data_IF_308433804220
#
_entry.id   IF_308433804220
#
_cell.length_a   1.000
_cell.length_b   1.000
_cell.length_c   1.000
_cell.angle_alpha   90.00
_cell.angle_beta   90.00
_cell.angle_gamma   90.00
#
_symmetry.space_group_name_H-M   'P 1'
#
loop_
_entity.id
_entity.type
_entity.pdbx_description
1 polymer ?
#
# COMPACT_ATOMS: atom_id res chain seq x y z
N UNK A 1 -7.70 0.83 2.08
CA UNK A 1 -6.55 0.04 1.42
C UNK A 1 -7.82 -0.60 -0.04
N UNK A 2 -8.54 -1.55 0.37
CA UNK A 2 -9.35 -2.46 -0.74
C UNK A 2 -9.81 -0.93 -1.87
N UNK A 3 -10.55 -0.19 -1.66
CA UNK A 3 -11.39 0.72 -2.37
C UNK A 3 -10.10 1.64 -3.28
N UNK A 4 -8.85 1.92 -2.64
CA UNK A 4 -7.53 2.49 -3.51
C UNK A 4 -7.74 1.66 -4.80
N UNK A 5 -6.93 0.52 -4.45
CA UNK A 5 -6.65 -0.74 -5.03
C UNK A 5 -7.57 -0.70 -6.35
N UNK A 6 -9.16 -1.25 -6.32
CA UNK A 6 -10.03 -0.91 -7.38
C UNK A 6 -9.87 0.23 -7.88
N UNK A 7 -10.03 1.16 -7.33
CA UNK A 7 -9.95 2.83 -7.94
C UNK A 7 -8.58 3.02 -9.36
N UNK A 8 -7.36 2.24 -8.43
CA UNK A 8 -5.99 2.74 -9.63
C UNK A 8 -6.13 1.61 -10.63
N UNK A 9 -6.56 0.39 -10.12
CA UNK A 9 -6.58 -1.60 -11.25
C UNK A 9 -7.83 -0.63 -12.46
N UNK A 10 -9.12 0.26 -12.47
CA UNK A 10 -9.39 0.66 -13.17
C UNK A 10 -9.43 2.18 -13.89
N UNK A 11 -8.08 2.29 -13.31
CA UNK A 11 -7.96 3.65 -13.90
C UNK A 11 -6.33 3.14 -15.19
N UNK A 12 -6.08 1.93 -15.16
CA UNK A 12 -5.32 1.26 -15.80
C UNK A 12 -3.78 1.38 -14.85
N UNK A 13 -3.89 1.62 -13.82
CA UNK A 13 -2.75 1.82 -12.54
C UNK A 13 -2.10 0.35 -12.47
N UNK A 14 -1.09 -0.11 -11.94
CA UNK A 14 -0.97 -1.37 -11.88
C UNK A 14 -0.61 -1.15 -10.55
N UNK A 15 -0.60 -3.01 -9.92
CA UNK A 15 -0.71 -2.77 -8.10
C UNK A 15 0.07 -3.96 -8.06
N UNK A 16 1.37 -3.88 -6.69
CA UNK A 16 1.90 -5.11 -6.27
C UNK A 16 1.38 -5.77 -5.26
N UNK A 17 0.74 -6.79 -4.41
CA UNK A 17 0.30 -6.46 -3.36
C UNK A 17 1.58 -8.00 -2.44
N UNK A 18 1.66 -7.96 -1.02
CA UNK A 18 1.73 -9.10 -0.96
C UNK A 18 0.49 -9.92 -0.44
N UNK A 19 -0.74 -9.44 -0.38
CA UNK A 19 -1.54 -10.33 -0.17
C UNK A 19 -2.51 -10.74 -1.50
N UNK A 20 -3.72 -11.84 -1.68
CA UNK A 20 -4.16 -11.96 -2.49
C UNK A 20 -5.75 -11.24 -2.16
N UNK A 21 -6.54 -11.02 -3.33
CA UNK A 21 -7.23 -10.43 -3.72
C UNK A 21 -8.26 -11.13 -4.02
N UNK A 22 -9.34 -11.32 -4.00
CA UNK A 22 -10.60 -11.78 -4.95
C UNK A 22 -11.08 -10.70 -6.33
N UNK A 23 -10.10 -11.01 -7.12
CA UNK A 23 -10.54 -10.80 -8.03
C UNK A 23 -12.07 -10.58 -9.61
N UNK A 24 -12.85 -11.76 -8.49
CA UNK A 24 -14.12 -11.63 -9.13
C UNK A 24 -14.80 -10.16 -8.99
N UNK A 25 -14.77 -9.35 -7.65
CA UNK A 25 -15.11 -8.09 -7.61
C UNK A 25 -14.08 -6.74 -8.61
N UNK A 26 -13.21 -7.30 -9.10
CA UNK A 26 -12.89 -6.15 -10.09
C UNK A 26 -13.15 -6.35 -11.35
N UNK A 27 -13.63 -7.34 -11.85
CA UNK A 27 -14.00 -7.89 -12.99
C UNK A 27 -15.26 -8.28 -13.97
N UNK A 28 -15.64 -6.89 -13.43
CA UNK A 28 -17.27 -6.85 -14.22
C UNK A 28 -17.46 -6.04 -16.00
N UNK A 29 -17.43 -8.14 -16.43
CA UNK A 29 -17.20 -8.07 -17.68
C UNK A 29 -17.07 -7.51 -19.04
N UNK A 30 -16.80 -5.85 -18.89
CA UNK A 30 -17.43 -5.17 -20.44
C UNK A 30 -16.01 -4.30 -20.87
N UNK A 31 -15.03 -4.29 -20.07
CA UNK A 31 -13.53 -3.37 -20.31
C UNK A 31 -12.08 -3.77 -19.21
N UNK A 32 -12.30 -5.22 -19.46
CA UNK A 32 -11.16 -6.12 -18.50
C UNK A 32 -9.51 -5.54 -19.49
N UNK A 33 -9.67 -4.92 -20.53
CA UNK A 33 -8.57 -5.13 -21.28
C UNK A 33 -8.08 -3.55 -20.83
N UNK A 34 -8.81 -2.82 -19.91
CA UNK A 34 -8.49 -1.16 -20.06
C UNK A 34 -7.96 -0.91 -18.21
N UNK A 35 -8.23 -2.34 -17.93
CA UNK A 35 -7.45 -2.56 -16.38
C UNK A 35 -5.88 -2.62 -15.97
N UNK A 36 -5.59 -2.16 -15.21
CA UNK A 36 -3.70 -2.38 -14.50
C UNK A 36 -3.75 -3.76 -14.52
N UNK A 37 -2.05 -4.28 -14.47
CA UNK A 37 -2.48 -5.52 -13.58
C UNK A 37 -2.36 -5.39 -12.13
N UNK A 38 -3.06 -6.29 -11.23
CA UNK A 38 -2.89 -7.12 -10.12
C UNK A 38 -1.50 -7.96 -9.77
N UNK A 39 -0.52 -7.74 -9.26
CA UNK A 39 0.51 -9.22 -8.82
C UNK A 39 0.64 -8.79 -7.54
N UNK A 40 0.25 -10.24 -7.73
CA UNK A 40 0.56 -11.14 -5.69
C UNK A 40 1.97 -11.24 -5.93
N UNK A 41 2.34 -11.12 -4.89
CA UNK A 41 3.81 -11.11 -4.57
C UNK A 41 3.77 -11.53 -2.85
N UNK A 42 4.07 -13.37 -2.45
CA UNK A 42 3.57 -13.65 -1.05
C UNK A 42 5.17 -12.48 -0.28
N UNK A 43 5.02 -12.82 0.79
CA UNK A 43 6.51 -12.20 2.08
C UNK A 43 7.49 -12.56 2.14
N UNK A 44 7.05 -14.27 2.01
CA UNK A 44 8.67 -15.20 1.38
C UNK A 44 9.80 -14.52 0.37
N UNK A 45 8.24 -14.19 -1.18
CA UNK A 45 9.76 -13.79 -1.96
C UNK A 45 10.26 -12.81 -1.46
N UNK A 46 9.88 -11.78 -0.70
CA UNK A 46 10.48 -10.28 -0.47
C UNK A 46 11.64 -10.51 1.00
N UNK A 47 11.36 -11.58 1.79
CA UNK A 47 12.16 -12.09 2.48
C UNK A 47 12.95 -12.98 2.03
N UNK A 48 13.57 -13.94 1.13
CA UNK A 48 14.13 -14.64 0.73
C UNK A 48 14.72 -14.53 -0.53
N UNK A 49 14.34 -14.02 -1.56
CA UNK A 49 14.86 -13.04 -2.46
C UNK A 49 15.84 -12.24 -2.74
N UNK A 50 16.32 -11.80 -1.48
CA UNK A 50 17.23 -10.99 -0.90
C UNK A 50 18.54 -11.11 -1.60
N UNK A 51 18.74 -12.72 -1.65
CA UNK A 51 20.13 -12.93 -2.12
C UNK A 51 20.35 -13.23 -3.63
N UNK A 52 21.27 -12.39 -3.90
CA UNK A 52 22.10 -12.74 -5.13
C UNK A 52 23.50 -14.51 -5.17
N UNK A 53 22.48 -15.52 -5.50
CA UNK A 53 23.61 -16.56 -5.49
C UNK A 53 24.34 -16.49 -6.83
N UNK A 54 25.58 -17.11 -6.79
CA UNK A 54 26.84 -17.01 -8.03
C UNK A 54 26.33 -17.08 -8.48
N UNK A 55 25.29 -18.01 -9.28
CA UNK A 55 24.86 -18.72 -10.26
C UNK A 55 23.66 -18.21 -10.86
N UNK A 56 22.43 -17.78 -10.36
CA UNK A 56 21.52 -16.90 -10.33
C UNK A 56 21.07 -15.78 -9.64
N UNK A 57 20.02 -14.68 -9.68
CA UNK A 57 19.75 -13.85 -8.75
C UNK A 57 19.54 -12.60 -9.24
N UNK A 58 18.12 -12.21 -9.96
CA UNK A 58 17.35 -11.03 -9.60
C UNK A 58 16.88 -11.28 -8.77
N UNK A 59 17.35 -10.06 -7.56
CA UNK A 59 16.77 -9.93 -6.36
C UNK A 59 15.18 -9.05 -6.60
N UNK A 60 13.86 -9.12 -5.57
CA UNK A 60 12.93 -8.36 -5.64
C UNK A 60 13.30 -6.87 -5.89
N UNK A 61 14.14 -6.57 -5.35
CA UNK A 61 14.29 -4.99 -5.66
C UNK A 61 14.92 -4.76 -6.91
N UNK A 62 15.75 -5.94 -7.36
CA UNK A 62 15.90 -5.59 -9.07
C UNK A 62 14.65 -6.06 -9.50
N UNK A 63 13.76 -6.79 -9.32
CA UNK A 63 12.87 -7.07 -10.30
C UNK A 63 11.47 -6.09 -10.28
N UNK A 64 11.34 -5.00 -9.46
CA UNK A 64 11.04 -3.83 -9.35
C UNK A 64 11.66 -3.14 -9.89
N UNK A 65 12.81 -2.45 -9.72
CA UNK A 65 13.44 -1.91 -10.92
C UNK A 65 13.07 -2.46 -12.26
N UNK A 66 13.54 -3.28 -12.62
CA UNK A 66 12.71 -4.22 -13.84
C UNK A 66 11.63 -3.82 -14.97
N UNK A 67 10.77 -4.30 -13.58
CA UNK A 67 8.92 -3.79 -14.28
C UNK A 67 8.91 -2.59 -14.23
N UNK A 68 9.96 -1.31 -13.15
CA UNK A 68 9.34 0.32 -13.81
C UNK A 68 10.09 0.42 -15.01
N UNK A 69 11.14 -0.26 -15.15
CA UNK A 69 12.21 -0.32 -16.35
C UNK A 69 11.16 -0.33 -18.16
N UNK A 70 9.89 -1.73 -17.94
CA UNK A 70 9.71 -2.23 -18.73
C UNK A 70 8.57 -1.68 -19.03
N UNK A 71 7.48 -1.77 -17.94
CA UNK A 71 6.06 -1.65 -17.93
C UNK A 71 5.94 0.12 -17.75
N UNK A 72 6.47 0.66 -17.32
CA UNK A 72 6.32 1.97 -17.00
C UNK A 72 6.48 2.81 -17.88
N UNK A 73 5.57 4.17 -18.41
CA UNK A 73 5.65 4.67 -19.41
C UNK A 73 6.52 6.24 -19.09
N UNK A 74 7.40 6.23 -19.97
CA UNK A 74 8.34 7.82 -19.85
C UNK A 74 8.22 8.81 -20.70
N UNK A 75 8.65 9.99 -20.48
CA UNK A 75 8.92 11.33 -20.97
C UNK A 75 9.31 11.28 -22.26
N UNK A 76 9.32 12.70 -22.83
CA UNK A 76 10.06 12.71 -24.39
C UNK A 76 11.80 12.88 -23.58
N UNK A 77 11.97 12.93 -22.44
CA UNK A 77 13.39 12.95 -22.04
C UNK A 77 13.69 11.98 -21.75
N UNK A 78 13.02 10.65 -21.49
CA UNK A 78 13.13 9.20 -21.30
C UNK A 78 12.94 8.96 -19.50
N UNK A 79 12.70 9.87 -19.11
CA UNK A 79 12.13 9.69 -17.32
C UNK A 79 10.63 8.88 -17.23
N UNK A 80 10.91 7.97 -16.29
CA UNK A 80 9.78 7.89 -16.21
C UNK A 80 8.66 8.19 -15.25
N UNK A 81 7.49 7.93 -15.65
CA UNK A 81 6.50 8.82 -15.48
C UNK A 81 5.61 8.31 -13.78
N UNK A 82 5.63 9.53 -12.81
CA UNK A 82 5.07 9.55 -11.64
C UNK A 82 3.59 8.60 -11.35
N UNK A 83 3.31 8.06 -10.51
CA UNK A 83 1.97 7.63 -10.39
C UNK A 83 1.53 6.39 -11.07
N UNK A 84 2.76 5.50 -11.84
CA UNK A 84 1.93 4.23 -12.60
C UNK A 84 1.32 3.07 -12.10
N UNK A 85 2.17 3.18 -10.64
CA UNK A 85 1.55 1.52 -10.18
C UNK A 85 2.18 1.80 -8.45
N UNK A 86 1.19 0.98 -7.77
CA UNK A 86 1.17 1.00 -6.75
C UNK A 86 1.75 0.11 -6.20
N UNK A 87 2.69 0.06 -4.86
CA UNK A 87 2.75 -1.26 -4.15
C UNK A 87 1.94 -1.21 -2.62
N UNK A 88 1.55 -2.07 -2.11
CA UNK A 88 0.95 -2.21 -1.53
C UNK A 88 1.41 -3.30 -0.29
N UNK A 89 2.14 -3.17 1.10
CA UNK A 89 2.37 -3.98 2.24
C UNK A 89 1.43 -4.09 3.01
N UNK A 90 0.86 -4.98 3.19
CA UNK A 90 -0.15 -5.09 4.77
C UNK A 90 0.94 -5.86 5.82
N UNK A 91 0.30 -5.67 6.56
CA UNK A 91 1.12 -5.71 7.91
C UNK A 91 2.61 -5.81 7.56
N UNK A 92 3.26 -4.82 7.33
CA UNK A 92 4.39 -4.74 6.44
C UNK A 92 5.50 -4.34 8.10
N UNK A 93 5.17 -4.68 9.34
CA UNK A 93 6.29 -5.06 10.37
C UNK A 93 6.74 -6.66 9.85
N UNK A 94 5.89 -7.49 9.07
CA UNK A 94 7.30 -8.62 9.41
C UNK A 94 7.95 -8.58 8.20
N UNK A 95 7.84 -7.42 7.05
CA UNK A 95 8.99 -7.21 5.79
C UNK A 95 10.16 -6.33 6.28
N UNK A 96 9.61 -5.41 7.45
CA UNK A 96 10.70 -3.95 7.81
C UNK A 96 10.94 -3.95 9.44
N UNK A 97 10.85 -4.74 10.20
CA UNK A 97 10.82 -4.91 10.93
C UNK A 97 12.33 -4.63 12.09
N UNK A 98 12.32 -3.65 12.53
CA UNK A 98 13.42 -3.04 13.21
C UNK A 98 14.69 -4.59 14.31
N UNK A 99 13.58 -5.16 14.51
CA UNK A 99 14.51 -6.41 15.30
C UNK A 99 15.33 -7.64 14.00
N UNK A 100 15.14 -7.06 12.78
CA UNK A 100 15.96 -7.48 12.31
C UNK A 100 17.26 -7.12 11.47
N UNK A 101 17.79 -6.11 12.06
CA UNK A 101 18.99 -5.11 12.13
C UNK A 101 19.86 -6.36 10.91
N UNK A 102 20.31 -7.59 11.23
CA UNK A 102 21.19 -8.04 10.58
C UNK A 102 20.82 -8.29 8.79
N UNK A 103 19.81 -7.78 8.27
CA UNK A 103 19.54 -8.25 7.34
C UNK A 103 20.27 -7.26 6.03
N UNK A 104 20.67 -8.01 5.32
CA UNK A 104 21.74 -7.11 4.32
C UNK A 104 21.19 -5.97 3.29
N UNK A 105 19.96 -6.64 3.19
CA UNK A 105 18.93 -6.01 2.27
C UNK A 105 18.08 -4.84 2.51
N UNK A 106 18.42 -4.34 3.81
CA UNK A 106 17.77 -3.57 4.89
C UNK A 106 18.36 -1.74 3.78
N UNK A 107 19.26 -1.58 3.65
CA UNK A 107 20.28 -0.75 3.10
C UNK A 107 19.55 -0.13 1.66
N UNK A 108 19.37 -1.46 0.68
CA UNK A 108 18.82 -1.57 -0.31
C UNK A 108 17.03 -1.00 -0.75
N UNK A 109 16.36 -1.60 0.68
CA UNK A 109 15.03 -0.99 0.79
C UNK A 109 14.91 0.69 0.90
N UNK A 110 15.60 0.60 2.03
CA UNK A 110 16.29 2.48 2.40
C UNK A 110 16.20 2.99 1.05
N UNK A 111 16.85 2.50 0.08
CA UNK A 111 17.74 3.23 -1.03
C UNK A 111 16.21 3.51 -1.90
N UNK A 112 15.57 1.92 -2.50
CA UNK A 112 14.51 1.70 -2.99
C UNK A 112 12.97 3.25 -2.62
N UNK A 113 12.61 2.82 -1.22
CA UNK A 113 12.01 3.93 -0.77
C UNK A 113 12.16 5.03 -0.81
N UNK A 114 13.62 5.76 -1.09
CA UNK A 114 13.79 7.33 -0.89
C UNK A 114 13.67 7.63 -2.91
N UNK A 115 13.46 6.55 -3.73
CA UNK A 115 13.68 6.77 -4.59
C UNK A 115 12.27 6.50 -5.53
N UNK A 116 11.53 6.07 -5.05
CA UNK A 116 10.52 5.27 -5.06
C UNK A 116 9.44 5.90 -6.78
N UNK A 117 9.65 7.20 -6.60
CA UNK A 117 9.28 8.42 -7.29
C UNK A 117 9.39 8.31 -8.88
N UNK A 118 10.73 8.58 -8.67
CA UNK A 118 12.06 8.68 -9.92
C UNK A 118 11.52 6.58 -10.65
N UNK A 119 10.76 5.66 -10.10
CA UNK A 119 10.36 4.51 -10.74
C UNK A 119 8.83 4.49 -10.84
N UNK A 120 8.32 5.70 -10.93
CA UNK A 120 6.71 5.59 -11.13
C UNK A 120 5.55 5.39 -10.00
N UNK A 121 6.23 4.65 -9.03
CA UNK A 121 6.05 4.16 -7.78
C UNK A 121 5.25 4.70 -6.57
N UNK A 122 3.81 4.83 -6.10
CA UNK A 122 2.98 4.88 -4.88
C UNK A 122 3.38 4.06 -4.04
N UNK A 123 3.85 4.20 -2.51
CA UNK A 123 3.57 2.87 -1.66
C UNK A 123 3.10 3.01 -0.77
N UNK A 124 1.98 2.20 -0.59
CA UNK A 124 1.53 1.79 1.01
C UNK A 124 1.93 0.96 1.62
N UNK A 125 2.51 1.59 3.21
CA UNK A 125 2.76 0.37 4.13
C UNK A 125 1.43 0.45 5.00
N UNK A 126 0.91 -0.45 5.36
CA UNK A 126 -0.26 -1.07 6.12
C UNK A 126 0.87 -2.07 7.53
N UNK A 127 -0.14 -1.15 8.51
CA UNK A 127 0.46 -1.68 10.30
C UNK A 127 -0.17 -0.87 11.28
N UNK A 128 -0.42 -2.08 12.14
CA UNK A 128 -1.44 -2.01 13.34
C UNK A 128 -0.68 -0.77 14.36
N UNK A 129 0.90 -1.10 14.18
CA UNK A 129 1.99 -0.43 15.03
C UNK A 129 2.87 0.07 14.13
N UNK A 130 2.90 1.09 13.62
CA UNK A 130 4.05 1.94 12.81
C UNK A 130 5.51 1.92 13.73
N UNK A 131 5.74 1.77 14.77
CA UNK A 131 7.15 1.92 15.68
C UNK A 131 7.95 0.62 15.23
N UNK A 132 7.18 -0.31 15.64
CA UNK A 132 7.83 -1.42 14.64
C UNK A 132 8.67 -1.48 13.42
N UNK A 133 8.34 -0.63 12.69
CA UNK A 133 8.48 -0.55 11.42
C UNK A 133 10.19 0.52 11.42
N UNK A 134 11.24 -0.57 10.61
CA UNK A 134 12.42 0.18 10.89
C UNK A 134 12.18 1.90 10.19
N UNK A 135 13.27 2.62 11.31
CA UNK A 135 13.54 3.84 11.60
C UNK A 135 14.01 4.65 10.28
N UNK A 136 14.61 4.21 9.65
CA UNK A 136 14.61 4.75 8.36
C UNK A 136 13.99 4.86 7.28
N UNK A 137 13.18 3.53 7.10
CA UNK A 137 11.72 3.81 6.19
C UNK A 137 11.10 4.58 7.30
N UNK A 138 10.71 4.61 8.02
CA UNK A 138 9.66 5.43 8.87
C UNK A 138 9.66 7.33 9.29
N UNK A 139 11.34 7.75 8.61
CA UNK A 139 11.74 9.01 8.72
C UNK A 139 11.24 9.79 7.24
N UNK A 140 11.04 8.66 6.14
CA UNK A 140 10.47 8.85 4.81
C UNK A 140 9.12 9.16 4.40
N UNK A 141 8.44 8.28 5.15
CA UNK A 141 7.50 8.45 5.12
C UNK A 141 6.20 9.83 5.01
N UNK A 142 5.53 10.46 4.37
CA UNK A 142 5.06 11.79 3.49
C UNK A 142 3.63 11.83 4.81
N UNK A 143 2.87 10.45 4.48
CA UNK A 143 1.79 10.87 4.85
C UNK A 143 1.06 9.58 6.00
N UNK A 144 0.37 9.78 7.11
CA UNK A 144 -0.53 8.63 8.05
C UNK A 144 -1.43 8.90 7.76
N UNK A 145 -2.38 7.81 7.77
CA UNK A 145 -3.66 7.71 7.19
C UNK A 145 -4.26 6.76 8.26
N UNK A 146 -4.93 7.26 9.26
CA UNK A 146 -5.62 6.80 10.49
C UNK A 146 -7.24 6.31 10.10
N UNK A 147 -7.13 5.39 10.03
CA UNK A 147 -8.95 4.75 9.90
C UNK A 147 -9.65 4.61 11.39
N UNK A 148 -10.30 5.45 11.34
CA UNK A 148 -11.49 5.16 12.99
C UNK A 148 -12.72 4.67 12.45
N UNK A 149 -13.46 3.78 13.38
CA UNK A 149 -14.93 3.79 13.40
C UNK A 149 -15.42 5.09 14.19
N UNK A 150 -16.31 5.58 13.20
CA UNK A 150 -17.10 6.71 14.26
C UNK A 150 -17.96 6.30 15.13
N UNK A 151 -18.84 4.93 14.98
CA UNK A 151 -19.89 4.19 15.96
C UNK A 151 -19.12 3.76 17.39
N UNK A 152 -17.51 3.75 17.39
CA UNK A 152 -17.47 4.24 18.85
C UNK A 152 -17.27 4.91 19.86
N UNK A 153 -17.31 6.62 19.07
CA UNK A 153 -17.97 7.29 19.57
C UNK A 153 -19.10 8.10 20.15
N UNK A 154 -19.71 7.83 21.14
CA UNK A 154 -20.54 7.62 22.44
C UNK A 154 -21.93 7.52 21.76
N UNK A 155 -23.07 8.44 22.39
CA UNK A 155 -24.55 8.07 21.58
C UNK A 155 -24.93 8.87 20.25
N UNK A 156 -23.69 10.03 19.80
CA UNK A 156 -23.86 10.52 18.74
C UNK A 156 -23.32 9.50 17.40
N UNK A 157 -22.32 9.08 17.76
CA UNK A 157 -21.38 8.16 16.69
C UNK A 157 -22.62 6.97 16.14
N UNK A 158 -23.54 6.64 16.66
CA UNK A 158 -24.08 5.43 16.73
C UNK A 158 -25.66 6.22 16.10
N UNK A 159 -25.85 7.43 16.68
CA UNK A 159 -27.07 7.89 15.51
C UNK A 159 -26.68 8.25 14.05
N UNK A 160 -25.70 8.60 13.91
CA UNK A 160 -25.01 8.87 12.73
C UNK A 160 -24.90 8.61 11.77
N UNK A 161 -24.10 6.62 12.29
CA UNK A 161 -23.97 5.26 11.55
C UNK A 161 -25.81 5.12 11.60
N UNK A 162 -26.64 5.14 12.01
CA UNK A 162 -28.06 4.92 11.82
C UNK A 162 -28.18 5.46 10.78
N UNK A 163 -28.07 6.64 10.24
CA UNK A 163 -28.77 7.86 9.59
C UNK A 163 -27.78 7.57 8.42
N UNK A 164 -26.44 6.53 8.20
CA UNK A 164 -26.18 6.54 7.17
C UNK A 164 -25.74 5.44 6.89
N UNK A 165 -26.91 4.79 7.49
CA UNK A 165 -27.57 2.85 6.92
C UNK A 165 -26.39 2.02 7.25
N UNK A 166 -25.18 2.16 8.15
CA UNK A 166 -24.05 1.65 8.63
C UNK A 166 -23.37 1.73 9.55
N UNK A 167 -22.12 1.34 9.57
CA UNK A 167 -20.81 1.16 10.31
C UNK A 167 -20.08 2.73 9.26
N UNK A 168 -20.02 3.98 10.16
CA UNK A 168 -19.37 4.76 9.22
C UNK A 168 -17.99 4.99 10.32
N UNK A 169 -16.92 5.02 9.15
CA UNK A 169 -15.58 5.10 9.17
C UNK A 169 -15.39 6.60 8.63
N UNK A 170 -14.08 6.96 9.03
CA UNK A 170 -13.26 8.26 9.03
C UNK A 170 -11.78 7.91 9.05
N UNK A 171 -11.19 8.17 7.50
CA UNK A 171 -9.69 8.57 7.54
C UNK A 171 -9.41 9.51 7.95
N UNK A 172 -8.37 9.45 8.33
CA UNK A 172 -7.55 10.81 8.96
C UNK A 172 -6.58 11.05 7.99
N UNK A 173 -6.18 11.62 7.44
CA UNK A 173 -4.42 11.98 6.56
C UNK A 173 -3.89 13.02 7.48
N UNK A 174 -3.00 12.88 7.69
CA UNK A 174 -1.52 13.63 8.57
C UNK A 174 -0.48 13.80 7.23
N UNK A 175 0.20 14.79 8.11
CA UNK A 175 1.82 14.67 7.65
C UNK A 175 2.55 13.83 8.84
N UNK A 176 3.23 13.19 8.52
CA UNK A 176 4.10 12.15 9.25
C UNK A 176 5.27 12.85 10.09
N UNK A 177 5.68 13.73 8.66
CA UNK A 177 6.83 14.23 9.78
C UNK A 177 6.92 15.59 10.50
N UNK A 178 5.57 15.85 10.62
CA UNK A 178 5.07 17.42 11.59
C UNK A 178 4.46 16.83 12.88
N UNK A 179 5.42 17.28 14.11
CA UNK A 179 4.58 17.09 15.38
C UNK A 179 3.66 18.13 15.67
N UNK A 180 2.50 17.59 16.64
CA UNK A 180 1.38 18.27 16.51
C UNK A 180 -0.05 17.98 16.05
N UNK A 181 -0.86 17.82 16.79
CA UNK A 181 -2.32 17.54 16.47
C UNK A 181 -2.83 18.22 15.24
N UNK A 182 -2.55 19.34 15.60
CA UNK A 182 -3.23 20.35 14.97
C UNK A 182 -2.32 21.05 13.17
N UNK A 183 -0.98 20.78 13.54
CA UNK A 183 -0.33 21.27 12.27
C UNK A 183 0.38 20.09 11.63
N UNK A 184 -0.26 19.07 11.76
CA UNK A 184 -0.03 17.42 11.13
C UNK A 184 -1.25 17.34 10.22
N UNK A 185 -2.41 18.24 10.38
CA UNK A 185 -3.85 17.34 9.90
C UNK A 185 -3.81 17.76 8.21
N UNK A 186 -4.14 17.00 8.09
CA UNK A 186 -4.78 17.56 6.38
C UNK A 186 -6.26 17.40 6.00
N UNK A 187 -6.68 16.04 6.44
CA UNK A 187 -8.31 16.03 5.88
C UNK A 187 -8.51 14.77 6.63
N UNK A 188 -10.26 14.99 6.45
CA UNK A 188 -10.87 14.04 7.07
C UNK A 188 -12.09 13.39 5.97
N UNK A 189 -11.89 12.03 5.77
CA UNK A 189 -13.21 11.87 4.74
C UNK A 189 -13.54 10.51 5.62
N UNK A 190 -15.15 10.82 5.41
CA UNK A 190 -16.41 10.42 5.81
C UNK A 190 -16.52 8.70 4.98
N UNK A 191 -16.55 7.67 5.12
CA UNK A 191 -16.79 6.47 4.46
C UNK A 191 -17.79 5.37 5.20
N UNK A 192 -18.84 5.09 4.21
CA UNK A 192 -19.21 4.06 4.71
C UNK A 192 -18.86 2.68 4.45
N UNK A 193 -18.75 1.71 5.02
CA UNK A 193 -18.03 0.61 4.46
C UNK A 193 -19.62 -0.33 3.70
N UNK A 194 -18.69 -0.79 2.48
CA UNK A 194 -19.67 -1.36 1.33
C UNK A 194 -19.31 -2.84 1.50
N UNK A 195 -20.29 -3.72 1.43
CA UNK A 195 -19.65 -5.16 1.62
C UNK A 195 -18.80 -6.20 0.45
N UNK A 196 -18.93 -4.90 -0.81
CA UNK A 196 -18.17 -5.17 -1.86
C UNK A 196 -16.04 -5.31 -1.61
N UNK A 197 -16.00 -4.48 -0.49
CA UNK A 197 -14.95 -3.73 -0.42
C UNK A 197 -14.48 -4.89 0.83
N UNK A 198 -15.34 -4.95 1.73
CA UNK A 198 -15.00 -6.10 2.54
C UNK A 198 -14.74 -7.60 2.22
N UNK A 199 -15.10 -8.30 0.84
CA UNK A 199 -15.04 -9.60 0.08
C UNK A 199 -14.04 -9.00 -0.86
N UNK A 200 -13.28 -7.83 -0.46
CA UNK A 200 -12.34 -7.70 -1.70
C UNK A 200 -10.94 -8.54 -1.25
N UNK A 201 -10.67 -9.07 -0.32
CA UNK A 201 -9.61 -9.88 0.11
C UNK A 201 -9.75 -9.91 1.65
N UNK A 202 -9.31 -11.31 1.85
CA UNK A 202 -9.74 -12.41 2.95
C UNK A 202 -8.60 -11.66 4.66
N UNK A 203 -9.13 -11.11 5.22
CA UNK A 203 -8.40 -10.40 6.11
C UNK A 203 -8.17 -11.48 7.31
N UNK A 204 -9.08 -12.61 7.09
CA UNK A 204 -8.62 -13.73 8.18
C UNK A 204 -7.75 -14.86 7.81
N UNK A 205 -7.21 -14.94 6.61
CA UNK A 205 -6.81 -15.89 6.06
C UNK A 205 -5.16 -15.79 6.40
N UNK A 206 -4.57 -16.50 7.29
CA UNK A 206 -3.54 -16.41 7.88
C UNK A 206 -2.81 -17.17 7.70
N UNK A 207 -2.72 -18.06 6.14
CA UNK A 207 -2.22 -18.87 5.09
C UNK A 207 -2.37 -19.30 4.29
#
# INVERSE_FOLDING_TARGET
MAQIIDHALRQGKNVIANFEIDERFLWNEKHSDRYGWFIYEPNKYWLNNAYKTKTEGFTYIDGLYNFARYCHRKNKKRQILEHQTIIVFDECQELFNTRTWNRKDRLEWCTFFRQHRKFGYDIYLISQDDKVIDKQIRNILEYEIEHRCVNNYKLFGRILGWLAGGKLFVAITRWYARHGHSDSFISSQYFIGRQKYYDFYNSYKVF
#
